data_IF_385837442735
#
_entry.id   IF_385837442735
#
_cell.length_a   1.000
_cell.length_b   1.000
_cell.length_c   1.000
_cell.angle_alpha   90.00
_cell.angle_beta   90.00
_cell.angle_gamma   90.00
#
_symmetry.space_group_name_H-M   'P 1'
#
loop_
_entity.id
_entity.type
_entity.pdbx_description
1 polymer ?
#
# COMPACT_ATOMS: atom_id res chain seq x y z
N UNK A 1 11.96 -4.93 -2.04
CA UNK A 1 13.16 -5.87 -1.25
C UNK A 1 12.72 -6.88 -0.32
N UNK A 2 11.91 -6.91 0.06
CA UNK A 2 10.76 -7.85 1.39
C UNK A 2 10.37 -9.41 -0.07
N UNK A 3 10.01 -9.36 -1.03
CA UNK A 3 9.84 -10.35 -1.66
C UNK A 3 11.00 -10.78 -2.41
N UNK A 4 12.06 -10.16 -2.71
CA UNK A 4 13.42 -10.81 -3.12
C UNK A 4 13.60 -11.45 -2.21
N UNK A 5 13.38 -11.08 -1.21
CA UNK A 5 14.14 -12.13 0.23
C UNK A 5 12.88 -13.17 0.79
N UNK A 6 12.48 -13.54 -0.67
CA UNK A 6 11.02 -15.06 -0.70
C UNK A 6 9.91 -14.73 0.00
N UNK A 7 9.27 -13.20 0.67
CA UNK A 7 8.20 -12.85 1.02
C UNK A 7 7.07 -13.53 0.35
N UNK A 8 5.90 -14.10 0.81
CA UNK A 8 4.90 -14.75 0.10
C UNK A 8 3.61 -13.35 0.47
N UNK A 9 3.65 -12.91 1.41
CA UNK A 9 2.68 -11.84 2.16
C UNK A 9 3.24 -10.80 2.66
N UNK A 10 2.85 -9.65 2.51
CA UNK A 10 3.10 -8.33 3.46
C UNK A 10 1.76 -8.04 4.16
N UNK A 11 2.26 -7.50 5.76
CA UNK A 11 1.43 -7.07 6.28
C UNK A 11 2.04 -5.64 5.70
N UNK A 12 0.82 -4.58 6.01
CA UNK A 12 0.99 -3.02 6.10
C UNK A 12 0.13 -2.81 7.54
N UNK A 13 0.46 -2.93 8.81
CA UNK A 13 0.17 -2.03 9.66
C UNK A 13 0.15 -1.11 9.47
N UNK A 14 -1.26 -0.01 9.80
CA UNK A 14 -1.51 1.54 9.29
C UNK A 14 -2.18 2.21 10.28
N UNK A 15 -2.11 3.21 10.37
CA UNK A 15 -2.46 4.68 11.30
C UNK A 15 -3.09 5.64 10.20
N UNK A 16 -3.46 5.34 9.36
CA UNK A 16 -3.83 6.67 8.05
C UNK A 16 -5.58 6.88 8.44
N UNK A 17 -6.29 8.47 7.90
CA UNK A 17 -7.04 8.52 8.53
C UNK A 17 -6.79 9.91 7.30
N UNK A 18 -8.47 10.72 7.69
CA UNK A 18 -8.40 12.22 7.29
C UNK A 18 -8.24 13.36 8.17
N UNK A 19 -7.60 14.45 7.84
CA UNK A 19 -7.44 15.66 8.43
C UNK A 19 -9.12 15.87 8.39
N UNK A 20 -9.87 16.69 9.66
CA UNK A 20 -11.36 17.02 9.14
C UNK A 20 -11.74 18.18 8.06
N UNK A 21 -10.52 18.83 7.51
CA UNK A 21 -10.63 19.82 6.79
C UNK A 21 -10.38 19.55 5.50
N UNK A 22 -9.72 18.40 5.53
CA UNK A 22 -9.77 17.46 3.82
C UNK A 22 -10.70 16.71 3.47
N UNK A 23 -11.21 15.52 4.11
CA UNK A 23 -12.31 14.70 4.00
C UNK A 23 -13.35 15.24 3.08
N UNK A 24 -13.85 16.08 3.06
CA UNK A 24 -14.69 16.61 2.21
C UNK A 24 -14.42 16.63 0.98
N UNK A 25 -13.26 17.23 0.73
CA UNK A 25 -12.55 17.61 -0.65
C UNK A 25 -11.65 16.47 -1.35
N UNK A 26 -10.82 15.73 -0.83
CA UNK A 26 -9.99 15.12 -1.07
C UNK A 26 -10.00 12.99 -0.42
N UNK A 27 -11.78 13.04 0.33
CA UNK A 27 -11.47 11.89 1.15
C UNK A 27 -11.27 10.58 0.61
N UNK A 28 -12.37 10.39 -0.63
CA UNK A 28 -12.30 9.67 -1.53
C UNK A 28 -10.86 9.33 -2.35
N UNK A 29 -10.62 10.57 -2.93
CA UNK A 29 -8.85 10.33 -3.68
C UNK A 29 -8.32 9.33 -2.59
N UNK A 30 -7.95 10.13 -1.63
CA UNK A 30 -7.06 9.74 -0.91
C UNK A 30 -6.70 8.35 -0.26
N UNK A 31 -8.03 7.94 0.23
CA UNK A 31 -8.79 6.48 0.58
C UNK A 31 -7.94 5.76 -0.66
N UNK A 32 -9.02 5.59 -1.84
CA UNK A 32 -8.65 5.11 -3.35
C UNK A 32 -6.78 4.97 -3.72
N UNK A 33 -6.13 5.58 -3.66
CA UNK A 33 -4.60 6.04 -3.55
C UNK A 33 -4.04 5.20 -2.60
N UNK A 34 -4.57 5.14 -1.59
CA UNK A 34 -3.51 4.60 -0.63
C UNK A 34 -4.19 2.89 -0.92
N UNK A 35 -5.24 2.09 -1.09
CA UNK A 35 -5.47 1.23 -1.75
C UNK A 35 -5.11 0.30 -2.63
N UNK A 36 -4.64 1.60 -3.67
CA UNK A 36 -4.32 1.53 -5.25
C UNK A 36 -2.70 1.09 -5.01
N UNK A 37 -2.27 1.68 -4.50
CA UNK A 37 -0.68 1.40 -4.23
C UNK A 37 -0.46 0.09 -3.76
N UNK A 38 -0.87 -0.31 -2.78
CA UNK A 38 -0.53 -0.79 -2.29
C UNK A 38 -1.39 -2.28 -3.07
N UNK A 39 -2.15 -2.59 -3.91
CA UNK A 39 -2.26 -3.56 -4.57
C UNK A 39 -1.61 -3.49 -6.06
N UNK A 40 -1.18 -2.32 -6.14
CA UNK A 40 0.01 -1.94 -7.09
C UNK A 40 1.59 -3.20 -6.49
N UNK A 41 1.65 -2.76 -5.49
CA UNK A 41 2.84 -3.58 -4.69
C UNK A 41 2.53 -5.47 -5.11
N UNK A 42 1.73 -5.44 -4.14
CA UNK A 42 0.67 -7.30 -4.74
C UNK A 42 1.30 -7.31 -6.21
N UNK A 43 0.23 -6.89 -6.98
CA UNK A 43 1.07 -6.91 -8.32
C UNK A 43 2.50 -6.99 -8.61
N UNK A 44 2.66 -5.97 -8.73
CA UNK A 44 4.44 -5.57 -9.05
C UNK A 44 5.28 -6.99 -8.27
N UNK A 45 5.31 -7.34 -7.20
CA UNK A 45 5.77 -8.51 -6.80
C UNK A 45 5.71 -9.62 -6.47
N UNK A 46 4.38 -10.08 -7.27
CA UNK A 46 3.28 -11.24 -7.05
C UNK A 46 3.41 -12.07 -5.64
N UNK A 47 3.12 -10.77 -4.84
CA UNK A 47 2.68 -11.38 -3.52
C UNK A 47 1.16 -11.17 -3.05
N UNK A 48 1.12 -11.52 -1.55
CA UNK A 48 -0.29 -11.34 -0.92
C UNK A 48 0.37 -9.65 0.01
N UNK A 49 -0.76 -9.24 0.11
CA UNK A 49 -0.53 -8.12 0.67
C UNK A 49 -1.64 -7.81 1.79
N UNK A 50 -1.69 -7.55 2.69
CA UNK A 50 -2.69 -7.34 3.93
C UNK A 50 -2.78 -5.69 4.57
N UNK A 51 -3.37 -5.35 4.11
CA UNK A 51 -3.50 -4.39 5.20
C UNK A 51 -4.36 -3.88 6.43
N UNK A 52 -3.77 -3.67 7.39
CA UNK A 52 -4.19 -3.14 8.72
C UNK A 52 -4.27 -1.66 9.09
N UNK A 53 -6.00 -1.25 9.32
CA UNK A 53 -5.60 0.00 9.22
C UNK A 53 -6.42 0.05 10.53
N UNK A 54 -6.24 1.43 11.03
CA UNK A 54 -7.26 1.44 12.49
C UNK A 54 -8.39 2.38 11.51
N UNK A 55 -10.00 1.80 12.91
CA UNK A 55 -10.85 3.30 12.26
C UNK A 55 -11.26 3.63 13.42
N UNK A 56 -12.38 4.71 13.70
CA UNK A 56 -12.14 5.34 14.41
C UNK A 56 -11.46 7.31 14.60
N UNK A 57 -12.48 7.62 15.48
CA UNK A 57 -11.61 9.26 15.51
C UNK A 57 -10.63 9.41 16.63
N UNK A 58 -9.33 9.89 16.49
CA UNK A 58 -8.76 10.39 17.92
C UNK A 58 -8.16 11.68 17.62
N UNK A 59 -8.37 12.34 18.81
CA UNK A 59 -8.26 14.09 19.10
C UNK A 59 -6.81 14.40 20.15
N UNK A 60 -6.46 14.76 19.41
CA UNK A 60 -4.90 15.00 20.11
C UNK A 60 -5.44 15.87 21.38
N UNK A 61 -4.78 16.48 22.82
CA UNK A 61 -5.18 16.46 23.99
C UNK A 61 -4.84 18.12 23.92
N UNK A 62 -4.28 18.43 23.01
CA UNK A 62 -3.97 20.08 23.14
C UNK A 62 -3.81 20.53 21.68
N UNK A 63 -4.72 20.05 20.94
CA UNK A 63 -5.13 20.68 19.80
C UNK A 63 -6.68 20.18 19.31
N UNK A 64 -7.67 21.23 18.45
CA UNK A 64 -9.10 21.05 17.91
C UNK A 64 -9.35 20.02 17.04
N UNK A 65 -8.01 19.90 16.11
CA UNK A 65 -7.89 19.15 15.22
C UNK A 65 -8.13 17.62 15.46
N UNK A 66 -8.25 16.77 15.04
CA UNK A 66 -8.00 15.36 14.61
C UNK A 66 -7.71 14.22 13.60
N UNK A 67 -7.82 13.10 13.46
CA UNK A 67 -7.71 12.37 12.71
C UNK A 67 -8.78 10.92 12.98
N UNK A 68 -9.51 11.44 11.69
CA UNK A 68 -10.39 9.96 11.73
C UNK A 68 -9.99 8.97 10.56
N UNK A 69 -9.47 7.81 10.85
CA UNK A 69 -9.09 6.97 10.51
C UNK A 69 -10.19 6.24 9.54
N UNK A 70 -9.74 6.01 8.47
CA UNK A 70 -11.01 5.14 7.51
C UNK A 70 -10.87 3.77 7.51
N UNK A 71 -10.33 3.45 8.13
CA UNK A 71 -10.68 1.79 8.53
C UNK A 71 -10.33 1.29 7.04
N UNK A 72 -11.29 0.06 6.07
CA UNK A 72 -10.95 -0.33 4.86
C UNK A 72 -10.00 -1.08 5.00
N UNK A 73 -9.34 -1.67 5.84
CA UNK A 73 -8.16 -3.05 6.10
C UNK A 73 -8.74 -3.80 4.54
N UNK A 74 -7.89 -4.82 4.56
CA UNK A 74 -8.13 -5.75 3.25
C UNK A 74 -7.04 -6.80 2.88
N UNK A 75 -7.06 -7.67 2.19
CA UNK A 75 -6.49 -8.77 2.00
C UNK A 75 -6.50 -8.81 0.00
N UNK A 76 -5.12 -8.21 -0.29
CA UNK A 76 -5.40 -8.31 -1.93
C UNK A 76 -4.49 -9.96 -2.53
N UNK A 77 -4.39 -10.42 -2.98
CA UNK A 77 -4.05 -11.28 -3.80
C UNK A 77 -2.93 -10.82 -4.78
N UNK A 78 -1.62 -11.80 -5.07
CA UNK A 78 -1.05 -11.30 -6.62
C UNK A 78 -1.11 -10.88 -7.46
N UNK A 79 -2.53 -10.46 -7.74
CA UNK A 79 -2.84 -9.90 -8.94
C UNK A 79 -3.64 -8.49 -8.87
N UNK A 80 -3.83 -8.64 -7.24
CA UNK A 80 -3.95 -6.90 -6.86
C UNK A 80 -5.81 -7.26 -6.41
N UNK A 81 -6.39 -8.40 -7.05
CA UNK A 81 -7.67 -9.03 -6.86
C UNK A 81 -8.24 -8.54 -5.04
N UNK A 82 -9.14 -7.89 -4.68
CA UNK A 82 -9.57 -7.71 -3.04
C UNK A 82 -10.45 -9.44 -2.41
N UNK A 83 -9.77 -9.61 -2.11
CA UNK A 83 -10.04 -11.10 -1.58
C UNK A 83 -11.32 -10.83 -0.25
N UNK A 84 -10.64 -9.81 -0.06
CA UNK A 84 -11.61 -9.66 1.69
C UNK A 84 -11.57 -8.27 1.84
N UNK A 85 -12.08 -6.80 2.36
CA UNK A 85 -12.03 -6.11 2.49
C UNK A 85 -13.36 -5.56 3.85
N UNK A 86 -12.82 -4.94 4.99
CA UNK A 86 -13.11 -4.37 5.96
C UNK A 86 -13.80 -3.42 5.88
N UNK A 87 -15.09 -2.58 6.52
CA UNK A 87 -15.29 -1.65 6.55
C UNK A 87 -14.40 -0.44 6.63
N UNK A 88 -15.40 1.00 6.75
CA UNK A 88 -14.33 1.95 6.61
C UNK A 88 -14.46 2.78 8.39
N UNK A 89 -15.88 2.23 9.06
CA UNK A 89 -16.11 2.82 10.00
C UNK A 89 -16.29 2.05 11.56
N UNK A 90 -16.00 0.52 11.23
CA UNK A 90 -16.29 -0.10 12.84
C UNK A 90 -15.28 -1.41 12.45
N UNK A 91 -14.77 -1.65 14.22
CA UNK A 91 -13.85 -2.87 14.16
C UNK A 91 -14.64 -4.30 13.87
N UNK A 92 -13.64 -4.97 13.21
CA UNK A 92 -14.07 -5.89 12.82
C UNK A 92 -12.72 -6.89 12.43
N UNK A 93 -12.76 -8.55 12.79
CA UNK A 93 -12.68 -9.80 12.20
C UNK A 93 -12.46 -9.48 10.41
N UNK A 94 -11.22 -9.55 10.12
CA UNK A 94 -11.04 -10.02 8.30
C UNK A 94 -10.33 -11.11 7.92
N UNK A 95 -10.99 -12.13 7.26
CA UNK A 95 -10.23 -13.40 7.24
C UNK A 95 -10.11 -13.38 5.76
N UNK A 96 -9.81 -14.35 5.07
CA UNK A 96 -9.33 -14.71 3.64
C UNK A 96 -8.29 -15.54 3.45
N UNK A 97 -8.15 -16.26 2.59
CA UNK A 97 -7.45 -17.44 2.22
C UNK A 97 -6.36 -16.98 1.19
N UNK A 98 -5.17 -17.90 1.81
CA UNK A 98 -3.74 -17.30 0.90
C UNK A 98 -3.42 -18.91 0.52
N UNK A 99 -3.89 -18.64 -0.93
CA UNK A 99 -3.50 -19.61 -1.81
C UNK A 99 -1.98 -19.45 -2.21
N UNK A 100 -0.23 -20.33 -1.76
CA UNK A 100 0.74 -20.54 -2.07
C UNK A 100 0.59 -21.26 -3.47
N UNK A 101 -0.07 -21.97 -4.01
CA UNK A 101 0.28 -22.60 -5.71
C UNK A 101 -0.55 -21.63 -6.16
N UNK A 102 -1.19 -20.85 -6.02
CA UNK A 102 -1.62 -19.42 -6.90
C UNK A 102 -0.78 -18.88 -7.03
N UNK A 103 -0.03 -18.40 -5.86
CA UNK A 103 0.97 -17.52 -5.85
C UNK A 103 2.14 -17.85 -6.44
N UNK A 104 2.52 -18.98 -6.69
CA UNK A 104 4.00 -19.85 -7.45
C UNK A 104 3.07 -19.56 -8.93
N UNK A 105 1.91 -19.84 -9.23
CA UNK A 105 1.63 -19.72 -11.02
C UNK A 105 1.30 -18.19 -11.60
N UNK A 106 1.40 -17.30 -10.52
CA UNK A 106 1.05 -16.18 -10.89
C UNK A 106 2.80 -15.56 -11.12
N UNK A 107 3.74 -16.01 -10.25
CA UNK A 107 4.85 -15.83 -10.10
C UNK A 107 5.89 -16.51 -11.72
N UNK A 108 5.26 -17.14 -11.64
CA UNK A 108 5.58 -17.74 -13.09
C UNK A 108 5.47 -17.42 -14.53
N UNK A 109 3.92 -16.89 -14.38
CA UNK A 109 3.11 -16.81 -15.17
C UNK A 109 2.97 -15.02 -16.12
N UNK A 110 3.08 -14.85 -14.80
CA UNK A 110 3.17 -12.87 -14.65
C UNK A 110 3.90 -12.28 -13.83
N UNK A 111 5.43 -12.62 -14.61
CA UNK A 111 6.47 -12.34 -13.61
C UNK A 111 7.03 -11.17 -13.77
N UNK A 112 6.49 -10.01 -13.35
CA UNK A 112 6.88 -9.15 -13.07
C UNK A 112 7.96 -8.38 -12.27
N UNK A 113 8.09 -9.29 -11.13
CA UNK A 113 9.37 -9.15 -9.96
C UNK A 113 10.74 -9.28 -11.07
N UNK A 114 10.59 -10.79 -11.50
CA UNK A 114 11.51 -11.21 -12.33
C UNK A 114 12.06 -10.52 -13.73
N UNK A 115 11.06 -9.81 -14.40
CA UNK A 115 11.21 -9.04 -15.42
C UNK A 115 11.59 -7.77 -15.47
N UNK A 116 12.13 -6.91 -14.09
CA UNK A 116 12.23 -5.73 -14.04
C UNK A 116 13.90 -5.31 -14.29
N UNK A 117 13.94 -4.08 -15.06
CA UNK A 117 15.27 -3.72 -15.63
C UNK A 117 16.05 -3.68 -14.45
N UNK A 118 16.81 -4.28 -14.02
CA UNK A 118 17.57 -4.15 -12.64
C UNK A 118 19.03 -3.19 -13.02
N UNK A 119 18.62 -3.12 -14.77
CA UNK A 119 20.18 -2.13 -14.83
C UNK A 119 20.00 -0.58 -15.32
N UNK A 120 18.84 -0.84 -15.16
CA UNK A 120 18.40 0.93 -14.92
C UNK A 120 17.95 1.29 -13.66
N UNK A 121 18.45 0.69 -12.72
CA UNK A 121 18.30 1.01 -11.19
C UNK A 121 19.26 1.97 -10.15
N UNK A 122 20.56 2.46 -11.13
CA UNK A 122 21.57 2.65 -10.79
C UNK A 122 21.20 4.04 -9.94
N UNK A 123 20.23 4.95 -10.10
CA UNK A 123 19.88 5.99 -9.09
C UNK A 123 18.63 5.82 -7.94
N UNK A 124 18.06 4.27 -8.16
CA UNK A 124 17.04 4.57 -6.97
C UNK A 124 17.01 4.58 -5.70
N UNK A 125 18.74 4.95 -5.40
CA UNK A 125 19.43 5.13 -3.64
C UNK A 125 19.72 6.49 -3.68
N UNK A 126 19.33 7.52 -4.73
CA UNK A 126 19.75 9.16 -4.97
C UNK A 126 17.93 9.41 -4.55
N UNK A 127 17.85 11.03 -3.55
CA UNK A 127 16.63 11.19 -3.53
C UNK A 127 16.08 12.40 -4.56
N UNK A 128 16.50 12.19 -5.69
CA UNK A 128 16.53 13.08 -7.40
C UNK A 128 17.70 12.98 -7.74
N UNK A 129 17.49 12.81 -9.36
CA UNK A 129 18.24 12.95 -10.01
C UNK A 129 18.55 13.73 -10.91
N UNK A 130 18.37 15.07 -10.57
CA UNK A 130 17.80 16.17 -11.18
C UNK A 130 19.25 16.97 -10.32
N UNK A 131 20.12 17.31 -11.56
CA UNK A 131 21.40 18.16 -10.93
C UNK A 131 21.02 19.32 -10.57
N UNK A 132 21.39 19.96 -9.73
CA UNK A 132 21.26 21.79 -9.92
C UNK A 132 21.95 22.42 -10.94
N UNK A 133 21.54 23.09 -11.59
CA UNK A 133 22.30 23.57 -12.76
C UNK A 133 22.75 24.35 -12.10
N UNK A 134 23.93 23.93 -12.67
CA UNK A 134 25.56 24.90 -12.26
C UNK A 134 25.34 26.31 -12.62
N UNK A 135 24.55 27.54 -12.27
CA UNK A 135 24.76 28.77 -12.72
C UNK A 135 26.13 29.18 -12.58
N UNK A 136 26.91 28.75 -13.68
CA UNK A 136 28.31 29.56 -14.19
C UNK A 136 28.00 30.78 -14.37
N UNK A 137 28.04 31.91 -13.69
CA UNK A 137 28.68 32.73 -13.88
C UNK A 137 29.90 33.57 -13.64
#
# INVERSE_FOLDING_TARGET
MSALRGASILFYPTAIGWHPHEKKKQGNAQRDAWQTVQRGHAIANGIYVAAVNRVGFEKPVKTSAGIEFWGSSFLADPQGVLLAEAAADKEEILLGEVDLRHLEDIRRNWPFLRDRRIDAYDGITSRFLDHPETNDQ
#
